data_IF_569430357536
#
_entry.id   IF_569430357536
#
_cell.length_a   1.000
_cell.length_b   1.000
_cell.length_c   1.000
_cell.angle_alpha   90.00
_cell.angle_beta   90.00
_cell.angle_gamma   90.00
#
_symmetry.space_group_name_H-M   'P 1'
#
loop_
_entity.id
_entity.type
_entity.pdbx_description
1 polymer ?
#
# COMPACT_ATOMS: atom_id res chain seq x y z
N UNK A 1 30.24 -4.28 4.45
CA UNK A 1 29.94 -4.64 5.04
C UNK A 1 28.39 -4.98 5.01
N UNK A 2 27.97 -6.45 5.27
CA UNK A 2 26.61 -6.77 4.93
C UNK A 2 25.49 -5.68 5.77
N UNK A 3 24.40 -5.15 5.26
CA UNK A 3 23.87 -3.93 5.81
C UNK A 3 22.68 -5.08 6.85
N UNK A 4 22.49 -4.69 7.86
CA UNK A 4 22.47 -5.35 9.24
C UNK A 4 21.01 -5.67 8.79
N UNK A 5 20.78 -6.90 8.63
CA UNK A 5 19.07 -6.95 8.45
C UNK A 5 18.13 -6.28 9.55
N UNK A 6 17.51 -5.53 9.28
CA UNK A 6 16.47 -4.49 9.89
C UNK A 6 15.20 -5.79 10.14
N UNK A 7 14.91 -6.31 10.97
CA UNK A 7 13.87 -6.92 10.89
C UNK A 7 12.55 -6.01 11.51
N UNK A 8 12.73 -4.84 12.37
CA UNK A 8 11.48 -4.32 12.66
C UNK A 8 11.18 -4.03 10.69
N UNK A 9 11.69 -3.28 9.81
CA UNK A 9 11.31 -3.25 8.70
C UNK A 9 10.49 -4.62 8.18
N UNK A 10 10.99 -5.62 8.57
CA UNK A 10 10.61 -7.09 7.59
C UNK A 10 9.35 -7.70 8.41
N UNK A 11 9.34 -7.05 9.82
CA UNK A 11 7.94 -6.88 11.12
C UNK A 11 6.78 -6.61 10.75
N UNK A 12 6.95 -4.86 9.74
CA UNK A 12 6.05 -4.34 9.58
C UNK A 12 5.99 -4.41 8.13
N UNK A 13 6.52 -4.91 7.23
CA UNK A 13 6.00 -5.20 5.90
C UNK A 13 4.88 -6.52 5.86
N UNK A 14 5.44 -7.75 6.99
CA UNK A 14 4.25 -8.66 7.13
C UNK A 14 3.24 -8.37 7.68
N UNK A 15 2.86 -7.67 8.77
CA UNK A 15 1.85 -6.38 9.14
C UNK A 15 0.88 -5.89 8.04
N UNK A 16 1.71 -5.23 7.32
CA UNK A 16 0.72 -4.19 6.53
C UNK A 16 0.57 -5.24 5.18
N UNK A 17 1.38 -6.24 4.98
CA UNK A 17 0.86 -7.22 3.75
C UNK A 17 -0.42 -7.86 3.88
N UNK A 18 -0.44 -8.21 5.41
CA UNK A 18 -1.88 -8.72 6.12
C UNK A 18 -2.93 -7.83 5.94
N UNK A 19 -2.50 -6.55 6.49
CA UNK A 19 -4.02 -5.91 6.24
C UNK A 19 -4.22 -5.37 4.82
N UNK A 20 -3.10 -5.45 4.22
CA UNK A 20 -3.63 -5.18 2.24
C UNK A 20 -4.98 -7.06 2.26
N UNK A 21 -4.51 -7.80 2.53
CA UNK A 21 -5.11 -9.35 2.34
C UNK A 21 -6.47 -9.15 3.00
N UNK A 22 -6.33 -8.23 4.29
CA UNK A 22 -7.57 -8.26 5.16
C UNK A 22 -8.46 -7.30 4.26
N UNK A 23 -7.99 -6.30 3.56
CA UNK A 23 -8.35 -5.50 3.02
C UNK A 23 -9.38 -5.46 2.25
N UNK A 24 -8.33 -6.55 0.92
CA UNK A 24 -9.33 -7.51 -0.01
C UNK A 24 -10.44 -8.30 0.37
N UNK A 25 -9.90 -9.02 1.48
CA UNK A 25 -11.21 -10.26 1.98
C UNK A 25 -12.55 -9.50 2.39
N UNK A 26 -12.11 -8.48 2.86
CA UNK A 26 -13.38 -7.21 3.38
C UNK A 26 -14.16 -6.53 2.46
N UNK A 27 -13.40 -5.74 1.33
CA UNK A 27 -13.87 -5.52 0.01
C UNK A 27 -15.16 -6.23 -0.46
N UNK A 28 -15.91 -7.28 -0.45
CA UNK A 28 -16.93 -7.63 -0.82
C UNK A 28 -18.07 -7.27 0.07
N UNK A 29 -17.43 -7.56 1.22
CA UNK A 29 -18.63 -7.49 2.51
C UNK A 29 -18.63 -6.01 3.20
N UNK A 30 -18.51 -4.99 2.09
CA UNK A 30 -18.59 -3.73 2.84
C UNK A 30 -19.89 -3.43 3.05
N UNK A 31 -21.04 -3.64 2.12
CA UNK A 31 -22.19 -3.23 2.21
C UNK A 31 -23.20 -3.92 2.72
N UNK A 32 -22.78 -5.08 3.88
CA UNK A 32 -23.52 -6.16 3.93
C UNK A 32 -23.13 -6.24 5.64
N UNK A 33 -21.83 -5.60 5.34
CA UNK A 33 -20.92 -5.36 6.95
C UNK A 33 -20.33 -4.31 7.47
N UNK A 34 -20.80 -3.44 8.60
CA UNK A 34 -20.46 -2.43 9.00
C UNK A 34 -18.97 -2.38 9.59
N UNK A 35 -19.23 -3.49 10.55
CA UNK A 35 -17.61 -3.64 10.79
C UNK A 35 -16.87 -4.05 10.04
N UNK A 36 -16.74 -4.83 8.44
CA UNK A 36 -16.12 -4.84 7.83
C UNK A 36 -15.76 -3.43 7.11
N UNK A 37 -16.78 -2.88 6.63
CA UNK A 37 -16.91 -1.00 5.93
C UNK A 37 -15.52 -0.34 7.14
N UNK A 38 -15.84 -0.56 8.43
CA UNK A 38 -14.95 0.53 9.17
C UNK A 38 -13.80 -0.50 9.04
N UNK A 39 -13.55 -1.31 9.06
CA UNK A 39 -11.92 -1.48 9.48
C UNK A 39 -11.25 -1.40 7.99
N UNK A 40 -12.07 -1.64 7.17
CA UNK A 40 -11.65 -1.66 5.42
C UNK A 40 -11.15 -0.03 5.56
N UNK A 41 -11.89 0.97 6.10
CA UNK A 41 -11.88 1.87 6.01
C UNK A 41 -10.29 2.38 6.99
N UNK A 42 -10.28 1.94 8.17
CA UNK A 42 -9.46 2.57 8.74
C UNK A 42 -7.83 1.57 8.50
N UNK A 43 -8.31 0.61 7.23
CA UNK A 43 -6.83 -0.14 6.94
C UNK A 43 -6.23 1.09 5.88
N UNK A 44 -6.88 1.19 5.08
CA UNK A 44 -6.96 2.14 3.97
C UNK A 44 -6.11 3.32 4.37
N UNK A 45 -6.52 3.92 5.28
CA UNK A 45 -6.22 4.92 5.66
C UNK A 45 -4.98 5.17 5.86
N UNK A 46 -4.27 3.96 6.21
CA UNK A 46 -2.30 4.27 6.74
C UNK A 46 -1.38 2.91 5.57
N UNK A 47 -1.66 1.54 5.79
CA UNK A 47 -0.99 0.88 4.84
C UNK A 47 -0.72 0.37 3.37
N UNK A 48 -0.96 1.68 2.61
CA UNK A 48 -0.26 2.03 1.45
C UNK A 48 1.19 2.84 1.94
N UNK A 49 0.29 4.40 2.46
CA UNK A 49 1.28 4.98 3.31
C UNK A 49 2.63 4.48 3.41
N UNK A 50 2.30 3.42 4.91
CA UNK A 50 3.13 2.45 5.22
C UNK A 50 3.88 1.70 4.42
N UNK A 51 3.35 1.15 3.44
CA UNK A 51 4.30 0.33 2.27
C UNK A 51 5.35 1.09 1.78
N UNK A 52 4.39 2.47 0.87
CA UNK A 52 5.64 3.30 0.05
C UNK A 52 6.75 3.94 1.27
N UNK A 53 6.38 4.07 2.67
CA UNK A 53 7.48 4.83 3.62
C UNK A 53 8.57 4.19 3.34
N UNK A 54 8.67 2.82 3.77
CA UNK A 54 9.04 1.84 3.90
C UNK A 54 9.87 1.67 2.90
N UNK A 55 9.08 1.55 1.27
CA UNK A 55 10.04 1.81 0.28
C UNK A 55 11.07 2.74 -0.48
N UNK A 56 10.59 3.88 0.03
CA UNK A 56 11.27 5.15 0.10
C UNK A 56 12.43 5.38 0.78
N UNK A 57 12.54 4.46 1.92
CA UNK A 57 13.65 4.23 2.93
C UNK A 57 14.58 3.45 2.58
N UNK A 58 14.23 2.12 1.74
CA UNK A 58 15.39 1.71 1.36
C UNK A 58 15.87 2.02 -0.53
N UNK A 59 15.03 3.16 -0.62
CA UNK A 59 14.95 3.40 -2.13
C UNK A 59 17.08 4.14 -2.09
N UNK A 60 18.38 4.02 -2.83
CA UNK A 60 19.21 4.18 -2.82
C UNK A 60 19.84 4.75 -4.10
N UNK A 61 19.80 6.32 -4.14
CA UNK A 61 19.88 7.02 -5.29
C UNK A 61 21.89 7.11 -5.34
N UNK A 62 22.91 6.76 -5.00
CA UNK A 62 24.05 6.59 -4.85
C UNK A 62 24.68 5.66 -5.86
N UNK A 63 24.10 5.68 -6.74
CA UNK A 63 24.59 4.98 -7.82
C UNK A 63 24.58 5.61 -8.97
N UNK A 64 25.10 5.02 -10.48
CA UNK A 64 25.07 5.42 -11.94
C UNK A 64 23.67 5.48 -11.79
N UNK A 65 22.74 6.84 -12.83
CA UNK A 65 21.68 6.66 -13.07
C UNK A 65 21.38 5.20 -14.18
N UNK A 66 21.90 4.60 -15.51
CA UNK A 66 22.24 4.22 -16.33
C UNK A 66 21.68 2.49 -15.29
N UNK A 67 22.83 2.18 -14.23
CA UNK A 67 22.80 0.95 -13.86
C UNK A 67 21.22 1.19 -12.57
N UNK A 68 20.51 2.42 -12.18
CA UNK A 68 19.84 2.47 -11.02
C UNK A 68 18.66 2.46 -11.57
N UNK A 69 18.44 3.04 -13.21
CA UNK A 69 17.52 2.28 -14.08
C UNK A 69 16.75 0.79 -14.38
N UNK A 70 17.98 0.76 -14.65
CA UNK A 70 17.81 -1.04 -15.65
C UNK A 70 17.69 -2.01 -14.08
N UNK A 71 18.14 -1.87 -13.17
CA UNK A 71 17.85 -2.57 -12.27
C UNK A 71 16.26 -2.18 -11.94
N UNK A 72 15.69 -1.15 -11.67
CA UNK A 72 14.57 -0.94 -11.03
C UNK A 72 13.35 -1.51 -12.18
N UNK A 73 14.00 -1.35 -14.06
CA UNK A 73 12.95 -1.55 -14.38
C UNK A 73 13.21 -3.61 -14.70
N UNK A 74 14.26 -4.33 -14.44
CA UNK A 74 14.32 -5.60 -14.02
C UNK A 74 13.54 -6.07 -12.78
N UNK A 75 13.54 -5.30 -12.05
CA UNK A 75 12.72 -5.24 -10.16
C UNK A 75 11.51 -4.94 -9.99
N UNK A 76 10.90 -4.21 -11.17
CA UNK A 76 9.53 -3.86 -11.22
C UNK A 76 8.50 -3.57 -12.34
N UNK A 77 9.32 -3.47 -13.16
CA UNK A 77 8.62 -3.67 -14.33
C UNK A 77 8.50 -4.65 -15.78
N UNK A 78 9.33 -5.44 -14.99
CA UNK A 78 9.27 -7.00 -15.91
C UNK A 78 8.53 -7.63 -14.88
N UNK A 79 8.47 -7.10 -13.60
CA UNK A 79 6.99 -8.40 -12.41
C UNK A 79 6.11 -7.38 -13.07
N UNK A 80 6.14 -6.17 -12.97
CA UNK A 80 4.32 -5.68 -13.68
C UNK A 80 4.17 -6.44 -15.04
N UNK A 81 4.49 -6.53 -16.17
CA UNK A 81 4.23 -6.98 -17.23
C UNK A 81 3.95 -8.44 -17.41
N UNK A 82 4.46 -9.13 -16.41
CA UNK A 82 4.47 -10.64 -16.54
C UNK A 82 3.29 -10.77 -15.59
N UNK A 83 2.97 -10.03 -14.27
CA UNK A 83 1.68 -10.26 -13.94
C UNK A 83 0.36 -9.68 -14.52
N UNK A 84 0.64 -8.53 -15.02
CA UNK A 84 -0.32 -7.56 -15.80
C UNK A 84 -0.80 -8.62 -16.76
N UNK A 85 0.07 -9.76 -17.60
CA UNK A 85 -0.85 -10.74 -18.67
C UNK A 85 -1.34 -12.02 -17.83
N UNK A 86 -0.38 -11.91 -17.00
CA UNK A 86 -0.99 -13.30 -16.32
C UNK A 86 -2.48 -12.82 -15.15
N UNK A 87 -2.44 -12.32 -15.14
CA UNK A 87 -3.62 -11.18 -14.49
C UNK A 87 -4.71 -11.53 -15.42
N UNK A 88 -4.62 -10.71 -16.45
CA UNK A 88 -5.51 -10.42 -17.42
C UNK A 88 -5.80 -12.21 -18.22
N UNK A 89 -4.98 -12.86 -18.56
CA UNK A 89 -4.96 -14.36 -19.20
C UNK A 89 -5.80 -15.03 -18.29
N UNK A 90 -5.47 -15.17 -16.87
CA UNK A 90 -6.20 -15.99 -15.94
C UNK A 90 -7.85 -15.19 -15.69
N UNK A 91 -8.51 -14.24 -15.38
CA UNK A 91 -9.45 -13.46 -15.54
C UNK A 91 -10.24 -13.26 -16.43
N UNK A 92 -9.95 -13.58 -17.66
CA UNK A 92 -10.64 -13.94 -19.00
C UNK A 92 -10.72 -15.13 -19.38
N UNK A 93 -9.69 -16.61 -18.91
CA UNK A 93 -10.05 -17.77 -19.03
C UNK A 93 -11.29 -17.96 -18.09
N UNK A 94 -10.76 -17.26 -16.40
CA UNK A 94 -11.61 -17.99 -15.23
C UNK A 94 -13.26 -17.64 -15.67
N UNK A 95 -13.25 -16.31 -15.95
CA UNK A 95 -14.66 -15.52 -16.72
C UNK A 95 -15.19 -15.95 -18.41
N UNK A 96 -14.69 -16.77 -18.99
CA UNK A 96 -14.67 -16.45 -19.97
C UNK A 96 -15.05 -15.49 -21.35
N UNK A 97 -14.18 -15.04 -20.84
CA UNK A 97 -14.24 -13.55 -21.56
C UNK A 97 -13.17 -13.40 -22.72
N UNK A 98 -13.33 -12.71 -23.39
CA UNK A 98 -12.14 -12.46 -24.46
C UNK A 98 -10.87 -11.73 -23.94
N UNK A 99 -9.78 -12.04 -24.47
CA UNK A 99 -8.48 -11.48 -23.46
C UNK A 99 -8.33 -10.19 -24.24
N UNK A 100 -8.61 -9.11 -23.24
CA UNK A 100 -7.96 -7.20 -23.76
C UNK A 100 -7.05 -7.19 -23.50
N UNK A 101 -5.37 -7.46 -23.71
CA UNK A 101 -4.73 -6.61 -23.66
C UNK A 101 -4.53 -5.47 -23.24
N UNK A 102 -4.39 -4.54 -21.87
CA UNK A 102 -4.04 -3.67 -21.44
C UNK A 102 -3.36 -3.31 -20.60
N UNK A 103 -2.33 -2.90 -21.13
CA UNK A 103 -0.95 -2.60 -20.20
C UNK A 103 -0.86 -0.89 -19.83
N UNK A 104 -1.68 -0.03 -19.88
CA UNK A 104 -2.23 1.44 -19.61
C UNK A 104 -2.87 1.24 -18.47
N UNK A 105 -3.30 0.34 -17.83
CA UNK A 105 -4.04 0.85 -17.06
C UNK A 105 -3.61 -0.96 -15.86
N UNK A 106 -3.22 -0.41 -14.90
CA UNK A 106 -2.56 -1.78 -14.03
C UNK A 106 -3.93 -2.46 -13.34
N UNK A 107 -3.55 -3.58 -13.30
CA UNK A 107 -4.29 -4.86 -12.41
C UNK A 107 -4.65 -3.83 -11.47
N UNK A 108 -5.85 -3.87 -10.27
CA UNK A 108 -5.86 -3.14 -9.36
C UNK A 108 -4.79 -3.47 -8.03
N UNK A 109 -4.43 -4.23 -8.30
CA UNK A 109 -2.61 -4.94 -7.23
C UNK A 109 -1.64 -4.22 -7.91
N UNK A 110 -1.41 -4.03 -9.37
CA UNK A 110 -0.09 -3.44 -9.81
C UNK A 110 0.21 -2.48 -9.47
N UNK A 111 -0.99 -1.41 -9.57
CA UNK A 111 -0.22 -0.19 -9.50
C UNK A 111 0.65 0.02 -8.52
N UNK A 112 1.27 -0.51 -7.75
CA UNK A 112 1.97 -0.24 -6.69
C UNK A 112 3.40 -0.57 -7.25
N UNK A 113 3.57 -1.61 -7.84
CA UNK A 113 4.90 -1.52 -8.83
C UNK A 113 5.10 -0.85 -9.62
N UNK A 114 4.12 -0.10 -10.54
CA UNK A 114 4.67 1.09 -11.47
C UNK A 114 4.43 1.99 -11.01
N UNK A 115 3.74 2.65 -9.58
CA UNK A 115 4.31 3.71 -9.06
C UNK A 115 5.45 3.75 -8.57
N UNK A 116 6.10 2.74 -7.65
CA UNK A 116 7.19 2.65 -7.00
C UNK A 116 8.74 2.69 -8.28
N UNK A 117 8.21 2.39 -9.44
CA UNK A 117 9.08 2.91 -10.40
C UNK A 117 9.28 4.04 -10.62
N UNK A 118 8.31 4.97 -11.04
CA UNK A 118 7.93 5.86 -11.08
C UNK A 118 8.70 6.81 -9.79
N UNK A 119 8.69 6.44 -8.36
CA UNK A 119 8.77 7.06 -7.51
C UNK A 119 10.36 6.99 -7.78
N UNK A 120 10.96 6.21 -7.70
CA UNK A 120 12.38 6.05 -7.79
C UNK A 120 12.87 6.77 -8.71
N UNK A 121 12.58 6.61 -9.61
CA UNK A 121 13.46 7.62 -11.08
C UNK A 121 13.50 9.04 -10.45
N UNK A 122 12.07 9.75 -10.10
CA UNK A 122 11.80 11.19 -9.60
C UNK A 122 12.46 11.20 -8.75
N UNK A 123 13.22 10.48 -7.31
CA UNK A 123 13.51 11.05 -6.58
C UNK A 123 14.88 10.94 -6.30
N UNK A 124 15.46 9.75 -7.64
CA UNK A 124 16.83 9.94 -8.04
C UNK A 124 17.29 11.63 -9.27
N UNK A 125 16.14 11.76 -9.88
CA UNK A 125 15.94 12.92 -10.55
C UNK A 125 16.13 14.43 -9.64
N UNK A 126 15.40 14.79 -8.81
CA UNK A 126 15.40 15.28 -7.57
C UNK A 126 16.49 15.71 -6.58
N UNK A 127 17.01 14.28 -6.52
CA UNK A 127 18.27 14.65 -5.59
C UNK A 127 19.78 15.00 -6.59
N UNK A 128 19.96 15.04 -7.81
CA UNK A 128 20.39 15.50 -8.95
C UNK A 128 20.77 16.68 -8.99
N UNK A 129 19.24 17.23 -8.85
CA UNK A 129 19.62 19.07 -8.49
C UNK A 129 19.35 19.32 -7.33
N UNK A 130 19.94 18.56 -6.33
CA UNK A 130 20.24 19.22 -5.24
C UNK A 130 19.13 19.73 -4.39
N UNK A 131 17.45 19.68 -4.57
CA UNK A 131 16.82 20.37 -4.54
C UNK A 131 16.88 20.11 -2.73
N UNK A 132 16.27 21.43 -1.45
CA UNK A 132 16.28 20.72 -0.46
C UNK A 132 15.56 20.07 0.06
N UNK A 133 15.33 19.02 1.04
CA UNK A 133 13.91 17.99 1.31
C UNK A 133 12.83 18.58 1.55
N UNK A 134 13.01 19.52 2.46
CA UNK A 134 11.53 20.00 2.46
C UNK A 134 10.55 20.99 1.77
N UNK A 135 11.44 21.40 0.85
CA UNK A 135 10.89 21.90 -0.70
C UNK A 135 10.65 20.61 -1.56
N UNK A 136 11.20 19.70 -1.41
CA UNK A 136 10.73 18.54 -2.13
C UNK A 136 9.22 18.26 -1.65
N UNK A 137 9.78 17.87 -0.21
CA UNK A 137 8.24 17.53 0.45
C UNK A 137 7.03 18.22 0.50
N UNK A 138 7.29 19.79 0.38
CA UNK A 138 6.45 20.77 0.10
C UNK A 138 5.51 20.61 -1.13
N UNK A 139 6.41 20.21 -2.07
CA UNK A 139 5.96 20.23 -3.51
C UNK A 139 5.22 19.46 -3.58
N UNK A 140 5.54 18.17 -2.90
CA UNK A 140 4.92 16.59 -3.21
C UNK A 140 3.33 16.61 -2.68
N UNK A 141 3.19 17.39 -1.48
CA UNK A 141 2.09 17.62 -0.74
C UNK A 141 1.08 18.65 -1.88
N UNK A 142 1.66 19.55 -2.26
CA UNK A 142 0.73 20.70 -3.03
C UNK A 142 0.65 19.60 -4.89
N UNK A 143 1.31 18.66 -4.78
CA UNK A 143 1.08 17.72 -6.41
C UNK A 143 -0.37 17.19 -5.71
N UNK A 144 -0.07 16.09 -4.85
CA UNK A 144 -0.89 15.06 -4.11
C UNK A 144 -2.08 16.09 -3.91
N UNK A 145 -2.29 17.60 -3.22
CA UNK A 145 -3.91 18.14 -3.61
C UNK A 145 -3.89 18.51 -4.83
N UNK A 146 -3.29 18.77 -5.77
CA UNK A 146 -3.44 19.74 -6.62
C UNK A 146 -4.15 18.73 -8.09
N UNK A 147 -3.66 17.18 -8.34
CA UNK A 147 -3.93 16.61 -9.06
C UNK A 147 -4.95 16.01 -9.03
N UNK A 148 -5.29 15.94 -8.24
CA UNK A 148 -7.71 15.47 -7.70
C UNK A 148 -8.22 16.72 -9.18
N UNK A 149 -7.64 17.97 -9.09
CA UNK A 149 -8.36 18.78 -10.60
C UNK A 149 -7.99 18.30 -11.98
N UNK A 150 -7.43 17.00 -12.04
CA UNK A 150 -7.36 16.21 -13.59
C UNK A 150 -8.08 15.23 -13.39
N UNK A 151 -9.02 15.55 -14.65
CA UNK A 151 -9.61 13.96 -15.25
C UNK A 151 -9.46 13.27 -15.48
N UNK A 152 -8.61 13.18 -16.48
CA UNK A 152 -7.59 12.23 -17.17
C UNK A 152 -6.61 11.17 -16.60
N UNK A 153 -6.40 11.65 -15.75
CA UNK A 153 -4.33 11.21 -15.18
C UNK A 153 -4.82 10.09 -13.83
N UNK A 154 -5.93 9.64 -13.67
CA UNK A 154 -6.44 8.95 -12.37
C UNK A 154 -5.82 7.55 -12.41
N UNK A 155 -5.98 6.56 -13.24
CA UNK A 155 -6.01 5.42 -13.19
C UNK A 155 -5.11 5.00 -14.76
N UNK A 156 -4.79 5.82 -15.52
CA UNK A 156 -3.67 5.70 -16.76
C UNK A 156 -2.71 5.71 -15.90
N UNK A 157 -2.01 4.58 -16.24
CA UNK A 157 -0.27 4.21 -15.67
C UNK A 157 -0.16 4.54 -14.13
N UNK A 158 -1.07 4.38 -13.33
CA UNK A 158 -1.03 4.77 -11.58
C UNK A 158 -0.89 6.20 -11.38
N UNK A 159 -1.27 7.27 -12.40
CA UNK A 159 -0.40 8.43 -12.70
C UNK A 159 -0.79 9.18 -11.33
N UNK A 160 -2.36 9.30 -10.59
CA UNK A 160 -2.91 10.21 -10.06
C UNK A 160 -2.25 9.46 -8.31
N UNK A 161 -2.64 7.76 -8.30
CA UNK A 161 -1.47 7.68 -6.91
C UNK A 161 -0.55 7.86 -6.98
N UNK A 162 0.21 7.91 -8.22
CA UNK A 162 1.79 7.96 -7.75
C UNK A 162 2.18 9.19 -7.39
N UNK A 163 1.10 10.47 -8.08
CA UNK A 163 1.38 11.38 -7.36
C UNK A 163 0.94 11.66 -5.74
N UNK A 164 -0.46 11.77 -5.69
CA UNK A 164 -1.22 11.49 -4.13
C UNK A 164 -0.09 10.84 -2.64
N UNK A 165 0.50 10.02 -3.39
CA UNK A 165 1.35 9.24 -2.49
C UNK A 165 2.68 9.53 -2.73
N UNK A 166 3.52 9.87 -3.32
CA UNK A 166 4.47 10.42 -3.43
C UNK A 166 5.17 10.96 -2.10
N UNK A 167 4.38 12.08 -1.40
CA UNK A 167 5.01 12.67 0.07
C UNK A 167 5.49 11.74 1.17
N UNK A 168 4.76 10.29 0.58
CA UNK A 168 5.04 9.05 1.66
C UNK A 168 6.57 8.79 1.24
N UNK A 169 6.80 8.32 0.03
CA UNK A 169 7.98 7.77 -0.38
C UNK A 169 9.26 8.80 0.26
N UNK A 170 8.79 10.19 -0.50
CA UNK A 170 9.81 11.44 0.26
C UNK A 170 10.13 11.16 1.70
N UNK A 171 9.37 11.29 2.38
CA UNK A 171 8.90 11.26 4.18
C UNK A 171 10.35 9.53 3.97
N UNK A 172 10.18 8.66 3.50
CA UNK A 172 10.73 7.36 3.92
C UNK A 172 12.06 7.57 3.36
N UNK A 173 12.32 8.07 2.18
CA UNK A 173 14.01 8.62 1.81
C UNK A 173 14.64 9.42 2.70
N UNK A 174 13.56 10.60 2.96
CA UNK A 174 14.63 11.66 3.73
C UNK A 174 14.72 11.24 5.17
N UNK A 175 14.50 10.22 5.50
CA UNK A 175 14.33 9.48 6.96
C UNK A 175 15.42 8.03 7.17
N UNK A 176 15.35 7.82 5.96
CA UNK A 176 16.95 7.30 6.10
C UNK A 176 17.87 8.50 5.77
N UNK A 177 18.16 9.12 4.81
CA UNK A 177 19.05 10.34 4.35
C UNK A 177 19.48 10.99 5.99
N UNK A 178 18.28 11.06 6.83
CA UNK A 178 19.26 12.17 8.13
C UNK A 178 18.86 11.25 9.38
N UNK A 179 18.93 10.08 9.38
CA UNK A 179 19.34 9.42 9.76
C UNK A 179 18.18 9.71 11.15
N UNK A 180 16.99 10.02 10.89
CA UNK A 180 16.27 9.99 12.02
C UNK A 180 15.62 9.11 12.62
N UNK A 181 15.62 7.59 12.24
CA UNK A 181 15.76 6.58 13.00
C UNK A 181 16.08 6.07 14.04
N UNK A 182 17.24 6.72 14.29
CA UNK A 182 18.05 6.21 15.48
C UNK A 182 16.98 7.14 16.65
N UNK A 183 16.96 8.55 15.95
CA UNK A 183 16.30 9.38 17.21
C UNK A 183 14.85 9.48 17.53
N UNK A 184 14.72 8.46 16.82
CA UNK A 184 12.90 8.30 16.54
C UNK A 184 12.78 6.43 17.59
N UNK A 185 13.67 6.11 18.06
CA UNK A 185 13.76 4.66 18.66
C UNK A 185 13.78 5.00 20.10
N UNK A 186 14.62 5.95 20.76
CA UNK A 186 14.69 6.40 22.25
C UNK A 186 13.65 7.65 22.40
N UNK A 187 12.24 7.63 21.68
CA UNK A 187 10.75 7.90 22.56
C UNK A 187 9.95 7.23 23.09
N UNK A 188 10.51 6.20 23.17
CA UNK A 188 9.75 5.15 23.99
C UNK A 188 8.87 5.08 25.44
N UNK A 189 8.39 6.13 25.91
CA UNK A 189 7.96 6.17 26.72
C UNK A 189 6.26 5.10 27.06
N UNK A 190 6.06 5.01 27.65
CA UNK A 190 4.39 4.20 28.60
C UNK A 190 3.66 5.03 28.16
N UNK A 191 3.36 6.35 28.27
CA UNK A 191 3.00 7.18 27.80
C UNK A 191 2.62 6.88 26.55
N UNK A 192 2.96 6.78 25.45
CA UNK A 192 3.01 6.95 24.11
C UNK A 192 2.12 5.40 23.71
N UNK A 193 2.16 4.24 24.26
CA UNK A 193 1.02 3.29 24.25
C UNK A 193 -0.38 3.93 24.31
N UNK A 194 -0.56 3.74 25.85
CA UNK A 194 -2.15 4.60 25.76
C UNK A 194 -2.69 5.47 25.03
N UNK A 195 -1.63 6.84 24.41
CA UNK A 195 -2.14 6.88 23.86
C UNK A 195 -2.36 7.04 22.34
N UNK A 196 -1.89 5.56 21.84
CA UNK A 196 -1.76 5.19 20.77
C UNK A 196 -3.42 4.20 20.68
N UNK A 197 -3.53 3.89 21.89
CA UNK A 197 -4.52 2.76 21.80
C UNK A 197 -5.60 3.81 21.83
N UNK A 198 -5.66 5.26 22.57
CA UNK A 198 -7.07 6.51 22.14
C UNK A 198 -7.03 6.83 21.34
N UNK A 199 -5.94 7.22 20.54
CA UNK A 199 -6.31 7.83 18.89
C UNK A 199 -6.58 6.57 17.85
N UNK A 200 -6.18 5.40 18.05
CA UNK A 200 -6.93 4.32 17.29
C UNK A 200 -8.32 4.28 17.71
N UNK A 201 -9.00 4.16 19.09
CA UNK A 201 -10.00 3.92 19.37
C UNK A 201 -10.90 5.16 18.93
N UNK A 202 -10.29 6.37 19.01
CA UNK A 202 -11.40 7.62 18.89
C UNK A 202 -10.85 7.55 16.92
N UNK A 203 -10.33 7.23 16.32
CA UNK A 203 -10.16 6.80 15.35
C UNK A 203 -11.32 6.02 14.55
N UNK A 204 -11.29 4.92 14.98
CA UNK A 204 -12.63 3.93 14.98
C UNK A 204 -13.86 4.18 14.89
N UNK A 205 -14.18 5.16 16.30
CA UNK A 205 -15.30 5.70 16.71
C UNK A 205 -15.88 6.83 15.43
N UNK A 206 -14.86 7.31 15.28
CA UNK A 206 -15.01 8.78 14.32
C UNK A 206 -15.78 8.01 12.47
N UNK A 207 -14.80 7.07 12.26
CA UNK A 207 -14.65 6.19 11.33
C UNK A 207 -16.55 6.00 11.50
N UNK A 208 -16.69 5.05 12.15
CA UNK A 208 -18.45 4.22 12.62
C UNK A 208 -19.60 5.42 12.65
N UNK A 209 -19.25 6.67 13.03
CA UNK A 209 -20.35 7.37 13.52
C UNK A 209 -20.02 8.62 11.98
N UNK A 210 -19.42 8.82 10.90
CA UNK A 210 -19.52 9.68 9.90
C UNK A 210 -19.23 8.55 8.96
N UNK A 211 -19.53 7.12 8.83
CA UNK A 211 -19.14 6.54 7.88
C UNK A 211 -20.16 6.79 6.58
N UNK A 212 -21.86 7.13 6.65
CA UNK A 212 -21.92 7.66 5.37
C UNK A 212 -21.75 8.89 4.80
N UNK A 213 -20.83 9.38 5.43
CA UNK A 213 -20.06 11.07 4.83
C UNK A 213 -18.54 10.55 4.00
N UNK A 214 -18.13 9.24 4.24
CA UNK A 214 -16.88 9.25 4.05
C UNK A 214 -16.53 8.24 2.42
N UNK A 215 -16.35 9.17 1.86
CA UNK A 215 -16.28 8.69 0.34
C UNK A 215 -14.95 8.09 0.54
N UNK A 216 -15.16 6.59 0.37
CA UNK A 216 -14.05 5.90 0.03
C UNK A 216 -13.21 5.41 -0.97
N UNK A 217 -13.47 6.02 -2.08
CA UNK A 217 -12.80 6.29 -3.11
C UNK A 217 -11.65 7.29 -3.32
N UNK A 218 -11.69 8.16 -2.33
CA UNK A 218 -10.35 9.01 -1.72
C UNK A 218 -9.31 8.17 -1.33
N UNK A 219 -9.76 7.29 -0.49
CA UNK A 219 -8.52 6.22 0.19
C UNK A 219 -7.39 5.31 -1.23
N UNK A 220 -8.09 5.80 -2.57
CA UNK A 220 -7.08 4.79 -3.59
C UNK A 220 -5.99 5.65 -4.10
N UNK A 221 -6.27 6.94 -3.88
CA UNK A 221 -5.83 7.99 -4.36
C UNK A 221 -5.66 7.98 -6.39
N UNK A 222 -6.82 7.08 -6.75
CA UNK A 222 -6.88 7.45 -8.34
C UNK A 222 -7.90 8.41 -8.45
N UNK A 223 -8.65 8.57 -7.97
CA UNK A 223 -9.45 9.09 -8.32
C UNK A 223 -10.10 10.89 -8.28
N UNK A 224 -10.81 11.53 -9.84
CA UNK A 224 -10.60 12.77 -9.65
C UNK A 224 -11.33 13.53 -9.03
N UNK A 225 -11.14 14.86 -8.34
CA UNK A 225 -12.58 15.29 -7.75
C UNK A 225 -13.89 15.88 -8.26
N UNK A 226 -14.05 15.99 -9.26
CA UNK A 226 -14.60 16.03 -10.24
C UNK A 226 -15.89 14.51 -10.13
N UNK A 227 -15.17 13.07 -10.21
CA UNK A 227 -16.05 12.16 -9.91
C UNK A 227 -16.42 11.54 -8.32
N UNK A 228 -15.79 12.05 -7.55
CA UNK A 228 -15.94 12.02 -6.29
C UNK A 228 -17.82 12.45 -5.45
N UNK A 229 -18.11 13.61 -6.18
CA UNK A 229 -19.69 14.08 -6.69
C UNK A 229 -19.77 14.88 -5.09
N UNK A 230 -18.79 15.56 -4.21
CA UNK A 230 -18.61 15.71 -2.88
C UNK A 230 -18.77 17.68 -3.12
N UNK A 231 -18.20 18.02 -4.26
CA UNK A 231 -18.37 19.29 -4.66
C UNK A 231 -16.69 19.71 -4.19
N UNK A 232 -15.92 20.31 -5.38
CA UNK A 232 -14.56 20.67 -5.09
C UNK A 232 -13.48 20.91 -4.15
N UNK A 233 -14.12 21.88 -3.35
CA UNK A 233 -13.78 22.17 -2.36
C UNK A 233 -13.50 21.00 -1.07
N UNK A 234 -14.47 20.44 -0.81
CA UNK A 234 -14.77 18.94 0.23
C UNK A 234 -14.01 17.90 -0.76
N UNK A 235 -13.53 17.36 -1.27
CA UNK A 235 -12.75 16.95 -1.90
C UNK A 235 -11.39 16.99 -1.76
N UNK A 236 -10.91 18.22 -2.04
CA UNK A 236 -9.91 18.72 -1.51
C UNK A 236 -9.20 19.04 -0.01
N UNK A 237 -11.03 19.54 0.87
CA UNK A 237 -10.29 19.01 2.16
C UNK A 237 -10.23 17.55 2.17
N UNK A 238 -11.24 16.64 1.87
CA UNK A 238 -11.33 14.84 2.27
C UNK A 238 -9.90 14.76 1.90
N UNK A 239 -9.43 15.03 0.65
CA UNK A 239 -7.55 14.41 0.68
C UNK A 239 -7.12 15.10 1.98
N UNK A 240 -6.91 16.14 2.00
CA UNK A 240 -5.79 16.82 2.83
C UNK A 240 -6.09 16.42 4.06
N UNK A 241 -6.95 16.14 4.98
CA UNK A 241 -7.68 14.84 5.91
C UNK A 241 -6.99 13.78 5.88
N UNK A 242 -7.22 12.61 4.49
CA UNK A 242 -6.97 11.85 4.56
C UNK A 242 -5.10 11.51 4.68
N UNK A 243 -4.56 12.67 4.14
CA UNK A 243 -2.66 12.38 3.66
C UNK A 243 -2.33 12.91 5.27
N UNK A 244 -3.09 13.83 5.97
CA UNK A 244 -3.33 14.12 7.42
C UNK A 244 -2.98 12.81 8.41
N UNK A 245 -4.33 11.85 8.55
CA UNK A 245 -4.60 10.92 8.81
C UNK A 245 -3.69 9.84 8.58
N UNK A 246 -3.33 9.35 7.30
CA UNK A 246 -2.33 8.95 7.07
C UNK A 246 -0.67 8.63 7.63
N UNK A 247 -0.61 10.12 7.50
CA UNK A 247 0.71 10.62 8.10
C UNK A 247 0.80 10.02 9.76
N UNK A 248 -0.37 10.27 10.46
CA UNK A 248 -0.41 10.34 12.03
C UNK A 248 -0.42 8.90 12.15
N UNK A 249 -1.18 7.97 11.53
CA UNK A 249 -1.12 6.78 11.52
C UNK A 249 -0.05 6.26 11.21
N UNK A 250 0.61 6.27 9.93
CA UNK A 250 2.31 5.91 9.76
C UNK A 250 3.01 5.60 10.88
N UNK A 251 2.88 7.15 11.49
CA UNK A 251 3.80 6.93 12.83
C UNK A 251 3.42 5.68 13.80
N UNK A 252 2.03 5.96 13.92
CA UNK A 252 1.74 5.35 14.84
C UNK A 252 1.58 3.37 15.06
N UNK A 253 1.91 3.38 13.87
CA UNK A 253 1.73 1.95 13.32
C UNK A 253 3.78 1.73 13.53
N UNK A 254 4.20 2.25 13.65
CA UNK A 254 5.92 2.14 13.33
C UNK A 254 6.19 1.93 14.96
N UNK A 255 5.49 2.63 15.87
CA UNK A 255 5.51 2.57 17.36
C UNK A 255 5.43 0.90 17.57
N UNK A 256 4.05 0.68 17.61
CA UNK A 256 3.69 -1.05 17.81
C UNK A 256 4.68 -1.99 16.80
N UNK A 257 5.40 -1.64 15.91
CA UNK A 257 6.08 -2.61 15.63
C UNK A 257 7.15 -3.03 16.23
N UNK A 258 7.58 -4.83 16.39
CA UNK A 258 8.72 -5.09 16.69
C UNK A 258 9.96 -4.92 16.24
N UNK A 259 11.38 -4.75 17.19
CA UNK A 259 12.32 -4.14 16.61
C UNK A 259 13.10 -5.75 16.42
N UNK A 260 12.78 -6.37 17.59
CA UNK A 260 13.39 -7.65 17.49
C UNK A 260 13.33 -8.92 16.52
N UNK A 261 14.34 -9.83 15.98
CA UNK A 261 13.48 -10.94 15.07
C UNK A 261 12.41 -11.61 15.83
N UNK A 262 11.41 -11.47 15.37
CA UNK A 262 10.05 -12.40 15.57
C UNK A 262 9.70 -13.58 14.45
N UNK A 263 8.64 -14.28 15.04
CA UNK A 263 8.12 -15.59 13.32
C UNK A 263 7.67 -14.93 12.46
N UNK A 264 7.50 -13.99 12.34
CA UNK A 264 6.41 -12.55 11.18
C UNK A 264 7.92 -12.07 10.22
N UNK A 265 9.31 -12.09 10.55
CA UNK A 265 10.38 -11.19 10.24
C UNK A 265 10.80 -12.24 8.82
N UNK A 266 10.44 -13.80 8.82
CA UNK A 266 10.74 -14.54 7.96
C UNK A 266 9.90 -14.17 7.04
N UNK A 267 8.42 -14.09 7.29
CA UNK A 267 7.39 -13.67 6.34
C UNK A 267 7.48 -12.15 5.61
N UNK A 268 7.55 -11.46 6.44
CA UNK A 268 7.81 -9.96 5.87
C UNK A 268 8.88 -9.60 4.64
N UNK A 269 10.07 -10.72 5.00
CA UNK A 269 10.79 -10.23 3.80
C UNK A 269 10.58 -10.77 2.92
N UNK A 270 9.55 -11.73 2.13
CA UNK A 270 8.89 -12.65 1.74
C UNK A 270 7.85 -11.98 1.18
N UNK A 271 7.50 -10.58 1.58
CA UNK A 271 5.87 -9.99 1.17
C UNK A 271 5.45 -9.54 -0.05
N UNK A 272 6.73 -9.72 -1.05
CA UNK A 272 6.46 -9.62 -2.74
C UNK A 272 5.75 -10.56 -2.95
N UNK A 273 5.82 -11.75 -2.50
CA UNK A 273 4.54 -13.01 -2.58
C UNK A 273 3.63 -13.21 -2.67
N UNK A 274 2.79 -13.13 -1.49
CA UNK A 274 1.69 -12.29 -0.89
C UNK A 274 0.79 -11.70 -1.62
N UNK A 275 1.66 -10.45 -1.69
CA UNK A 275 1.58 -8.95 -3.23
C UNK A 275 1.08 -9.78 -4.13
N UNK A 276 1.84 -10.52 -4.60
CA UNK A 276 1.47 -10.39 -6.20
C UNK A 276 0.61 -11.95 -6.32
N UNK A 277 0.57 -12.91 -5.81
CA UNK A 277 -0.56 -13.69 -5.49
C UNK A 277 -1.70 -13.90 -5.05
N UNK A 278 -2.12 -13.15 -3.70
CA UNK A 278 -3.27 -13.29 -3.04
C UNK A 278 -4.45 -12.83 -4.26
N UNK A 279 -4.18 -11.90 -5.30
CA UNK A 279 -5.21 -11.50 -5.95
C UNK A 279 -6.01 -12.27 -7.45
N UNK A 280 -4.94 -13.62 -7.69
CA UNK A 280 -5.59 -15.19 -8.41
C UNK A 280 -6.77 -15.74 -7.39
N UNK A 281 -5.70 -15.80 -5.81
CA UNK A 281 -7.49 -16.35 -5.26
C UNK A 281 -8.52 -15.08 -4.69
N UNK A 282 -8.81 -13.95 -4.65
CA UNK A 282 -9.70 -13.18 -4.56
C UNK A 282 -10.50 -13.35 -6.12
N UNK A 283 -9.60 -13.27 -7.67
CA UNK A 283 -10.55 -13.65 -8.71
C UNK A 283 -11.34 -15.02 -8.17
N UNK A 284 -10.60 -16.18 -7.78
CA UNK A 284 -11.51 -17.29 -7.76
C UNK A 284 -12.47 -17.41 -6.81
N UNK A 285 -12.14 -16.67 -5.38
CA UNK A 285 -13.46 -16.10 -4.37
C UNK A 285 -14.43 -16.01 -5.10
N UNK A 286 -14.37 -14.93 -6.17
CA UNK A 286 -15.08 -13.42 -6.39
C UNK A 286 -16.41 -14.76 -7.30
N UNK A 287 -15.59 -15.26 -7.93
CA UNK A 287 -15.81 -16.35 -9.68
C UNK A 287 -17.14 -17.11 -8.76
N UNK A 288 -17.02 -17.57 -7.76
CA UNK A 288 -17.49 -18.42 -7.07
C UNK A 288 -18.41 -18.16 -5.90
N UNK A 289 -18.40 -16.51 -5.67
CA UNK A 289 -19.42 -16.52 -4.92
C UNK A 289 -18.54 -17.05 -3.42
N UNK A 290 -17.43 -17.38 -3.28
CA UNK A 290 -17.02 -17.82 -2.12
C UNK A 290 -16.56 -17.18 -0.86
N UNK A 291 -16.86 -15.44 -0.66
CA UNK A 291 -17.13 -14.58 -0.13
C UNK A 291 -18.43 -14.37 1.29
N UNK A 292 -19.27 -15.37 0.76
CA UNK A 292 -20.51 -14.77 1.69
C UNK A 292 -21.44 -16.15 2.10
N UNK A 293 -20.87 -16.42 3.25
CA UNK A 293 -21.65 -17.42 4.24
C UNK A 293 -23.08 -17.45 5.14
N UNK A 294 -23.21 -18.36 5.80
CA UNK A 294 -23.99 -18.78 6.58
C UNK A 294 -25.10 -16.93 6.99
N UNK A 295 -24.51 -15.88 7.25
CA UNK A 295 -24.75 -14.95 7.72
C UNK A 295 -23.26 -13.94 7.89
N UNK A 296 -23.65 -12.75 7.71
CA UNK A 296 -22.43 -11.49 7.57
C UNK A 296 -21.47 -11.01 8.69
N UNK A 297 -22.27 -11.60 10.04
CA UNK A 297 -20.98 -11.93 10.77
C UNK A 297 -19.84 -13.26 10.84
N UNK A 298 -20.64 -14.21 10.61
CA UNK A 298 -19.58 -15.18 10.76
C UNK A 298 -18.70 -15.23 9.03
N UNK A 299 -19.43 -14.79 7.94
CA UNK A 299 -18.60 -14.15 6.48
C UNK A 299 -17.43 -13.32 7.09
N UNK A 300 -17.56 -12.36 7.79
CA UNK A 300 -16.40 -11.49 8.46
C UNK A 300 -15.48 -12.47 9.09
N UNK A 301 -15.71 -13.37 9.80
CA UNK A 301 -15.25 -13.91 10.56
C UNK A 301 -14.06 -15.22 9.72
N UNK A 302 -14.99 -15.96 8.78
CA UNK A 302 -14.17 -16.80 7.58
C UNK A 302 -13.05 -15.73 6.82
N UNK A 303 -13.24 -15.10 6.50
CA UNK A 303 -13.12 -14.11 5.81
C UNK A 303 -11.60 -13.14 5.98
N UNK A 304 -11.36 -12.72 7.45
CA UNK A 304 -10.36 -12.82 7.90
C UNK A 304 -9.54 -13.81 8.44
N UNK A 305 -9.79 -14.84 8.88
CA UNK A 305 -9.04 -15.96 8.82
C UNK A 305 -9.04 -16.45 7.17
N UNK A 306 -9.20 -16.33 6.48
CA UNK A 306 -8.66 -16.45 4.90
C UNK A 306 -7.22 -15.92 5.00
N UNK A 307 -7.94 -14.26 4.90
CA UNK A 307 -6.38 -13.49 4.70
C UNK A 307 -5.45 -13.76 5.43
N UNK A 308 -5.72 -13.84 7.01
CA UNK A 308 -4.76 -14.24 7.75
C UNK A 308 -3.76 -16.10 7.25
N UNK A 309 -4.95 -16.08 6.93
CA UNK A 309 -3.87 -18.15 6.45
C UNK A 309 -3.35 -18.16 5.05
N UNK A 310 -3.84 -16.98 4.14
CA UNK A 310 -2.93 -16.59 2.83
C UNK A 310 -1.65 -15.93 3.23
N UNK A 311 -2.29 -15.02 3.54
CA UNK A 311 -0.95 -13.89 4.12
C UNK A 311 0.67 -14.83 4.74
N UNK A 312 0.00 -15.80 5.48
CA UNK A 312 0.63 -16.77 6.09
C UNK A 312 1.60 -17.47 5.37
N UNK A 313 0.87 -18.43 4.41
CA UNK A 313 0.57 -19.06 3.41
C UNK A 313 1.52 -19.05 2.32
N UNK A 314 1.13 -17.83 1.41
CA UNK A 314 1.74 -17.62 0.49
C UNK A 314 3.52 -16.72 0.82
N UNK A 315 3.23 -16.10 1.72
CA UNK A 315 4.89 -15.88 2.13
C UNK A 315 6.30 -17.25 2.76
N UNK A 316 5.44 -18.51 2.75
CA UNK A 316 5.73 -19.21 3.14
C UNK A 316 7.43 -19.42 2.47
N UNK A 317 8.65 -20.31 2.83
CA UNK A 317 9.55 -20.45 2.00
C UNK A 317 9.72 -21.20 0.88
N UNK A 318 8.30 -21.99 0.99
CA UNK A 318 7.98 -23.38 -0.17
C UNK A 318 6.96 -22.09 -0.91
N UNK A 319 6.36 -21.64 -1.11
CA UNK A 319 6.24 -20.62 -1.88
C UNK A 319 7.18 -19.74 -2.72
N UNK A 320 8.44 -19.87 -1.71
CA UNK A 320 9.25 -18.72 -2.61
C UNK A 320 9.82 -19.34 -3.37
N UNK A 321 10.18 -20.98 -3.16
CA UNK A 321 11.04 -21.62 -4.14
C UNK A 321 10.38 -22.16 -5.50
N UNK A 322 9.00 -22.15 -5.39
CA UNK A 322 8.37 -22.21 -6.90
C UNK A 322 8.40 -20.84 -7.13
N UNK A 323 8.23 -19.81 -6.77
CA UNK A 323 7.73 -18.73 -7.79
C UNK A 323 9.10 -17.65 -8.08
N UNK A 324 10.43 -17.89 -6.92
CA UNK A 324 11.51 -17.29 -7.02
C UNK A 324 12.17 -16.92 -8.71
N UNK A 325 12.11 -17.57 -9.37
CA UNK A 325 12.23 -17.80 -10.89
C UNK A 325 11.55 -16.71 -11.57
N UNK A 326 10.62 -16.49 -10.84
CA UNK A 326 9.41 -15.22 -11.55
C UNK A 326 9.95 -13.48 -11.38
N UNK A 327 10.33 -13.53 -9.72
CA UNK A 327 10.23 -12.78 -8.99
C UNK A 327 11.62 -12.24 -8.07
N UNK A 328 12.45 -13.29 -8.36
CA UNK A 328 13.89 -12.55 -8.27
C UNK A 328 14.65 -12.88 -8.96
N UNK A 329 15.14 -11.73 -9.95
CA UNK A 329 15.90 -11.67 -11.05
C UNK A 329 17.18 -10.79 -10.72
#
# INVERSE_FOLDING_TARGET
MAEKRLYFFDNAKFILITLVLIGHFFEPLLQENTLAEVLYIFIYSFHMPAFIFIAGYFSNVNVEFKYYLIKNIKRLLIPYFIFQFLYLAFNSLLNNYSLILNFKRPFWILWFLLSLFFWRVLIFIIEKFKIPAVFTFLAAVAAALLIGFTAEFGRIFSGSRTVVFFPFFILGYYFKKYSIAVRYKNLDNYISRKLMFFIYTAELIFIYLFLNNLNLEILYGAVSYFRLGSGLSQALLNRFLFLNAALINLFLFFKIIPAQRTLISSRGARSIYPFLLHGFIIIILDKFDLFYFLNPGFSLFVNLFLALFFSWFLSSQKIRNIFKYILEF
#
